data_IF_447087532696
#
_entry.id   IF_447087532696
#
_cell.length_a   1.000
_cell.length_b   1.000
_cell.length_c   1.000
_cell.angle_alpha   90.00
_cell.angle_beta   90.00
_cell.angle_gamma   90.00
#
_symmetry.space_group_name_H-M   'P 1'
#
loop_
_entity.id
_entity.type
_entity.pdbx_description
1 polymer ?
#
# COMPACT_ATOMS: atom_id res chain seq x y z
N UNK A 1 21.07 45.53 5.67
CA UNK A 1 21.33 44.30 4.34
C UNK A 1 20.42 43.21 5.13
N UNK A 2 19.12 43.31 5.90
CA UNK A 2 18.91 41.84 7.07
C UNK A 2 17.21 41.81 6.02
N UNK A 3 16.73 42.43 5.47
CA UNK A 3 15.51 42.10 4.94
C UNK A 3 14.94 41.15 3.71
N UNK A 4 16.22 40.79 3.09
CA UNK A 4 16.13 40.12 1.66
C UNK A 4 16.39 38.72 2.20
N UNK A 5 17.19 38.50 2.94
CA UNK A 5 17.27 36.98 3.26
C UNK A 5 15.38 36.35 3.64
N UNK A 6 14.76 36.87 3.91
CA UNK A 6 13.87 36.12 4.81
C UNK A 6 12.75 35.64 3.93
N UNK A 7 12.62 36.20 2.79
CA UNK A 7 11.78 36.53 1.68
C UNK A 7 11.78 35.49 0.61
N UNK A 8 13.57 34.77 0.53
CA UNK A 8 13.84 33.90 -0.35
C UNK A 8 13.58 32.38 0.95
N UNK A 9 13.61 32.41 2.04
CA UNK A 9 13.24 31.11 2.46
C UNK A 9 11.49 30.98 2.93
N UNK A 10 10.44 31.71 2.62
CA UNK A 10 9.17 31.57 2.49
C UNK A 10 8.92 31.68 1.26
N UNK A 11 9.48 31.71 0.06
CA UNK A 11 9.58 31.11 -1.41
C UNK A 11 9.75 29.56 -1.55
N UNK A 12 10.40 28.97 -0.85
CA UNK A 12 10.94 27.85 -1.36
C UNK A 12 10.17 26.24 0.02
N UNK A 13 9.10 26.81 1.06
CA UNK A 13 8.74 26.14 1.71
C UNK A 13 7.31 26.03 2.15
N UNK A 14 6.61 26.86 0.79
CA UNK A 14 5.05 26.27 0.64
C UNK A 14 4.32 24.90 -0.36
N UNK A 15 5.15 24.18 -1.14
CA UNK A 15 4.88 23.23 -0.80
C UNK A 15 4.08 22.60 0.24
N UNK A 16 3.09 22.36 0.61
CA UNK A 16 3.03 20.97 1.06
C UNK A 16 3.45 19.78 0.83
N UNK A 17 5.05 19.48 1.31
CA UNK A 17 5.49 18.45 0.95
C UNK A 17 4.47 17.21 1.83
N UNK A 18 3.49 16.71 0.56
CA UNK A 18 3.13 15.13 1.23
C UNK A 18 4.37 14.84 0.65
N UNK A 19 4.67 14.03 2.12
CA UNK A 19 6.60 13.77 1.37
C UNK A 19 6.21 12.13 0.24
N UNK A 20 7.31 12.68 -0.53
CA UNK A 20 6.87 11.86 -1.58
C UNK A 20 7.02 10.39 -0.86
N UNK A 21 6.33 9.32 -1.72
CA UNK A 21 6.25 7.72 -1.44
C UNK A 21 7.77 7.45 -1.16
N UNK A 22 7.62 6.50 -0.21
CA UNK A 22 9.43 6.06 0.85
C UNK A 22 9.57 5.14 1.38
N UNK A 23 10.28 4.46 1.13
CA UNK A 23 10.70 2.97 1.61
C UNK A 23 11.65 2.97 2.47
N UNK A 24 11.58 2.74 3.88
CA UNK A 24 12.62 2.50 4.86
C UNK A 24 12.42 0.81 5.00
N UNK A 25 13.87 0.59 5.07
CA UNK A 25 14.27 -0.43 5.75
C UNK A 25 15.18 -1.01 6.64
N UNK A 26 14.61 -1.64 7.66
CA UNK A 26 15.49 -2.17 8.64
C UNK A 26 15.39 -3.64 9.01
N UNK A 27 17.15 -3.74 9.32
CA UNK A 27 17.34 -5.13 9.07
C UNK A 27 17.93 -5.51 10.66
N UNK A 28 17.66 -6.76 11.48
CA UNK A 28 18.18 -6.90 12.79
C UNK A 28 18.65 -8.45 12.75
N UNK A 29 20.12 -8.74 13.30
CA UNK A 29 19.79 -10.12 13.05
C UNK A 29 19.76 -10.83 14.80
N UNK A 30 18.97 -11.62 15.14
CA UNK A 30 18.64 -12.74 16.13
C UNK A 30 19.67 -13.91 16.29
N UNK A 31 19.44 -14.08 17.33
CA UNK A 31 19.48 -16.07 17.84
C UNK A 31 18.24 -16.14 18.51
N UNK A 32 17.92 -16.78 17.72
CA UNK A 32 16.08 -17.78 18.06
C UNK A 32 16.02 -19.17 18.66
N UNK A 33 16.33 -20.10 19.80
CA UNK A 33 16.64 -21.03 19.90
C UNK A 33 17.78 -21.60 19.59
N UNK A 34 18.84 -20.77 19.48
CA UNK A 34 20.34 -21.46 18.97
C UNK A 34 20.37 -21.39 17.42
N UNK A 35 19.30 -21.08 16.78
CA UNK A 35 19.51 -20.57 15.20
C UNK A 35 19.40 -19.49 15.22
N UNK A 36 20.33 -18.43 14.22
CA UNK A 36 20.54 -17.31 13.92
C UNK A 36 19.65 -17.12 12.78
N UNK A 37 18.58 -15.93 13.11
CA UNK A 37 17.88 -15.70 11.71
C UNK A 37 18.00 -13.89 11.45
N UNK A 38 17.67 -13.49 10.42
CA UNK A 38 17.79 -12.33 10.03
C UNK A 38 15.98 -11.76 10.05
N UNK A 39 15.59 -10.79 10.76
CA UNK A 39 14.39 -10.07 10.80
C UNK A 39 14.57 -8.37 9.89
N UNK A 40 13.72 -8.81 8.53
CA UNK A 40 13.92 -7.79 7.64
C UNK A 40 12.41 -6.64 7.86
N UNK A 41 12.47 -5.56 7.80
CA UNK A 41 11.13 -4.80 8.41
C UNK A 41 11.23 -3.85 7.54
N UNK A 42 10.36 -3.81 6.38
CA UNK A 42 9.64 -2.70 5.26
C UNK A 42 9.02 -1.91 6.35
N UNK A 43 8.63 -0.12 5.79
CA UNK A 43 7.86 0.46 5.99
C UNK A 43 7.77 1.14 4.61
N UNK A 44 6.52 1.22 4.02
CA UNK A 44 5.96 1.90 2.68
C UNK A 44 5.52 2.92 3.20
N UNK A 45 5.12 4.59 2.91
CA UNK A 45 4.73 5.54 2.94
C UNK A 45 4.07 6.25 1.51
N UNK A 46 2.37 5.64 1.75
CA UNK A 46 1.82 6.19 0.47
C UNK A 46 0.53 7.35 0.71
N UNK A 47 1.14 8.58 0.63
CA UNK A 47 0.40 9.45 1.40
C UNK A 47 -0.67 8.93 3.14
N UNK A 48 -1.27 8.99 3.27
CA UNK A 48 -1.99 8.80 3.80
C UNK A 48 -1.99 7.88 5.04
N UNK A 49 -1.48 6.59 3.75
CA UNK A 49 -1.31 4.80 4.41
C UNK A 49 0.48 4.50 4.27
N UNK A 50 0.48 3.67 5.74
CA UNK A 50 1.00 3.13 5.97
C UNK A 50 1.36 1.41 5.58
N UNK A 51 2.30 0.98 4.63
CA UNK A 51 2.54 -0.75 4.41
C UNK A 51 3.52 -1.32 5.13
N UNK A 52 2.96 -2.28 6.04
CA UNK A 52 4.36 -2.84 7.21
C UNK A 52 4.10 -3.78 6.38
N UNK A 53 5.75 -4.70 5.77
CA UNK A 53 5.84 -5.72 5.52
C UNK A 53 7.23 -6.19 6.21
N UNK A 54 7.10 -7.52 6.96
CA UNK A 54 8.11 -8.12 7.82
C UNK A 54 8.10 -9.43 7.55
N UNK A 55 9.64 -9.91 7.60
CA UNK A 55 10.01 -10.94 7.36
C UNK A 55 11.04 -11.64 8.05
N UNK A 56 11.34 -12.81 8.71
CA UNK A 56 11.94 -13.83 9.15
C UNK A 56 12.99 -14.71 8.64
N UNK A 57 14.04 -14.65 8.24
CA UNK A 57 14.58 -15.18 6.91
C UNK A 57 15.74 -15.50 7.68
N UNK A 58 16.65 -17.26 7.15
CA UNK A 58 17.75 -17.84 7.42
C UNK A 58 18.72 -16.62 6.85
N UNK A 59 20.02 -16.20 7.86
CA UNK A 59 20.78 -15.50 7.08
C UNK A 59 21.43 -15.80 5.89
N UNK A 60 21.53 -17.18 5.95
CA UNK A 60 22.49 -17.56 5.33
C UNK A 60 21.90 -17.81 3.31
N UNK A 61 20.86 -18.07 3.17
CA UNK A 61 20.01 -18.40 2.15
C UNK A 61 19.10 -17.03 1.52
N UNK A 62 18.58 -16.40 2.95
CA UNK A 62 17.55 -15.68 2.84
C UNK A 62 16.01 -16.21 2.24
N UNK A 63 15.87 -17.50 3.01
CA UNK A 63 14.19 -18.23 3.02
C UNK A 63 13.94 -17.92 4.29
N UNK A 64 12.46 -17.52 3.57
CA UNK A 64 11.40 -17.57 4.94
C UNK A 64 11.80 -18.51 6.00
N UNK A 65 11.93 -18.34 6.97
CA UNK A 65 11.81 -19.44 8.31
C UNK A 65 10.76 -19.77 8.58
N UNK A 66 9.48 -20.45 7.72
CA UNK A 66 8.37 -20.54 8.42
C UNK A 66 8.12 -21.84 8.91
N UNK A 67 7.83 -20.72 10.29
CA UNK A 67 7.93 -22.43 11.16
C UNK A 67 6.73 -21.26 12.71
N UNK A 68 6.44 -20.56 12.93
CA UNK A 68 5.95 -19.90 13.62
C UNK A 68 4.90 -18.47 13.04
N UNK A 69 3.77 -18.12 14.03
CA UNK A 69 2.88 -16.68 13.42
C UNK A 69 3.89 -15.75 13.80
N UNK A 70 3.62 -14.87 12.63
CA UNK A 70 4.24 -13.52 13.35
C UNK A 70 6.01 -13.24 12.27
N UNK A 71 6.04 -14.34 11.75
CA UNK A 71 7.40 -14.62 11.19
C UNK A 71 7.17 -13.86 9.96
N UNK A 72 5.88 -14.17 8.95
CA UNK A 72 5.84 -13.38 7.85
C UNK A 72 4.69 -12.26 8.35
N UNK A 73 4.25 -11.23 8.19
CA UNK A 73 4.04 -10.04 8.04
C UNK A 73 3.32 -8.94 6.89
N UNK A 74 2.31 -8.73 6.57
CA UNK A 74 1.77 -7.78 5.51
C UNK A 74 0.72 -7.10 6.14
N UNK A 75 1.19 -6.62 6.57
CA UNK A 75 -0.53 -5.15 6.85
C UNK A 75 -0.71 -3.62 6.18
N UNK A 76 -1.87 -3.40 6.31
CA UNK A 76 -1.45 -1.65 6.59
C UNK A 76 -1.86 -0.87 7.65
N UNK A 77 -1.05 0.33 8.24
CA UNK A 77 -1.43 1.07 8.91
C UNK A 77 -2.28 2.81 8.33
N UNK A 78 -3.71 2.35 8.13
CA UNK A 78 -4.57 2.86 7.20
C UNK A 78 -5.60 3.55 8.29
N UNK A 79 -5.94 5.37 8.26
CA UNK A 79 -6.86 6.01 9.28
C UNK A 79 -6.52 6.03 10.58
N UNK A 80 -6.31 4.89 11.57
CA UNK A 80 -6.63 4.59 12.98
C UNK A 80 -5.20 4.10 13.09
N UNK A 81 -4.82 4.19 14.67
CA UNK A 81 -3.74 3.78 15.38
C UNK A 81 -4.00 1.85 14.89
N UNK A 82 -2.41 1.35 14.98
CA UNK A 82 -2.73 -0.19 14.49
C UNK A 82 -3.66 -0.36 15.73
N UNK A 83 -4.06 -1.72 15.48
CA UNK A 83 -4.53 -2.55 16.07
C UNK A 83 -5.84 -2.40 17.16
N UNK A 84 -6.55 -1.29 16.17
CA UNK A 84 -8.17 -0.76 16.39
C UNK A 84 -8.98 -1.21 16.31
N UNK A 85 -9.93 -1.67 16.61
CA UNK A 85 -11.05 -2.05 15.71
C UNK A 85 -11.63 -1.74 14.53
N UNK A 86 -11.88 -1.82 14.12
CA UNK A 86 -12.76 -0.87 12.63
C UNK A 86 -11.97 -0.81 11.78
N UNK A 87 -10.50 -0.72 11.87
CA UNK A 87 -9.18 -0.73 10.82
C UNK A 87 -9.05 -2.02 10.10
N UNK A 88 -8.10 -1.69 9.25
CA UNK A 88 -7.13 -2.84 8.54
C UNK A 88 -6.11 -3.68 9.37
N UNK A 89 -6.03 -4.82 9.13
CA UNK A 89 -4.73 -5.46 9.60
C UNK A 89 -3.48 -5.03 9.35
N UNK A 90 -2.47 -4.30 10.73
CA UNK A 90 -1.78 -4.10 10.78
C UNK A 90 -0.27 -5.41 10.49
N UNK A 91 -0.43 -6.23 10.67
CA UNK A 91 0.27 -7.50 10.19
C UNK A 91 -0.43 -8.47 9.30
N UNK A 92 -1.25 -8.57 9.14
CA UNK A 92 -2.16 -9.48 8.05
C UNK A 92 -3.30 -9.33 7.18
N UNK A 93 -2.85 -8.08 6.92
CA UNK A 93 -3.74 -7.34 5.75
C UNK A 93 -4.25 -7.88 4.64
N UNK A 94 -2.93 -8.90 3.94
CA UNK A 94 -3.24 -9.44 2.54
C UNK A 94 -2.79 -10.61 2.59
N UNK A 95 -3.49 -11.61 1.95
CA UNK A 95 -3.24 -12.94 1.79
C UNK A 95 -3.43 -13.09 0.29
N UNK A 96 -2.48 -13.63 -0.57
CA UNK A 96 -2.89 -14.33 -1.90
C UNK A 96 -2.69 -15.70 -1.66
N UNK A 97 -3.58 -16.65 -2.90
CA UNK A 97 -3.82 -18.31 -2.60
C UNK A 97 -3.00 -18.44 -4.07
N UNK A 98 -2.33 -19.34 -4.27
CA UNK A 98 -2.31 -20.08 -5.63
C UNK A 98 -3.50 -21.14 -5.62
N UNK A 99 -3.87 -22.09 -6.86
CA UNK A 99 -4.49 -22.72 -6.85
C UNK A 99 -4.33 -24.03 -6.21
N UNK A 100 -2.81 -24.48 -6.13
CA UNK A 100 -2.38 -25.55 -4.83
C UNK A 100 -2.55 -25.21 -3.74
N UNK A 101 -3.32 -24.27 -3.28
CA UNK A 101 -3.97 -24.38 -1.89
C UNK A 101 -2.78 -23.14 -0.85
N UNK A 102 -1.77 -22.82 -1.07
CA UNK A 102 -0.82 -22.31 -0.14
C UNK A 102 -0.68 -20.96 -0.38
N UNK A 103 -0.56 -20.09 0.14
CA UNK A 103 -0.06 -18.78 0.66
C UNK A 103 0.88 -18.23 -0.44
N UNK A 104 1.34 -17.67 -1.21
CA UNK A 104 2.49 -16.69 -2.28
C UNK A 104 2.64 -15.59 -1.36
N UNK A 105 2.47 -15.17 -0.62
CA UNK A 105 3.08 -14.33 0.04
C UNK A 105 4.48 -14.56 0.91
N UNK A 106 4.10 -15.17 1.67
CA UNK A 106 4.73 -15.88 2.70
C UNK A 106 5.99 -16.87 2.08
N UNK A 107 5.75 -17.69 0.91
CA UNK A 107 6.73 -18.96 0.69
C UNK A 107 8.42 -17.93 0.18
N UNK A 108 8.12 -16.76 -0.17
CA UNK A 108 9.36 -15.58 -0.97
C UNK A 108 9.39 -14.85 -0.16
N UNK A 109 10.16 -13.66 -0.02
CA UNK A 109 10.50 -12.47 0.66
C UNK A 109 10.48 -12.02 -0.57
N UNK A 110 9.60 -10.63 -0.40
CA UNK A 110 9.99 -9.54 -1.84
C UNK A 110 11.16 -9.73 -2.62
N UNK A 111 11.64 -10.01 -4.13
CA UNK A 111 12.53 -9.80 -4.85
C UNK A 111 12.73 -7.97 -5.19
N UNK A 112 11.74 -7.74 -5.04
CA UNK A 112 11.97 -6.32 -5.08
C UNK A 112 10.70 -5.09 -4.28
N UNK A 113 10.92 -4.29 -4.27
CA UNK A 113 10.07 -3.11 -3.29
C UNK A 113 10.29 -1.75 -4.30
N UNK A 114 9.42 -1.34 -4.75
CA UNK A 114 9.11 -0.15 -5.42
C UNK A 114 7.98 0.85 -5.19
N UNK A 115 8.33 2.05 -5.38
CA UNK A 115 7.49 3.14 -5.14
C UNK A 115 7.43 3.62 -6.26
N UNK A 116 5.75 4.09 -6.60
CA UNK A 116 5.57 5.38 -7.91
C UNK A 116 4.90 5.90 -7.64
N UNK A 117 5.12 7.39 -8.02
CA UNK A 117 4.18 8.35 -8.64
C UNK A 117 3.86 8.88 -9.71
N UNK A 118 2.86 8.95 -9.94
CA UNK A 118 2.43 9.58 -11.11
C UNK A 118 1.18 10.43 -11.20
N UNK A 119 1.22 11.63 -11.70
CA UNK A 119 0.30 12.52 -11.19
C UNK A 119 -0.39 12.58 -9.75
N UNK A 120 -1.47 12.55 -9.46
CA UNK A 120 -2.08 12.58 -8.41
C UNK A 120 -1.59 10.77 -7.83
N UNK A 121 -1.39 9.82 -8.11
CA UNK A 121 -1.16 8.36 -7.52
C UNK A 121 0.03 8.56 -7.13
N UNK A 122 0.37 7.70 -5.92
CA UNK A 122 1.01 7.05 -5.17
C UNK A 122 0.92 5.45 -4.92
N UNK A 123 2.51 5.07 -5.66
CA UNK A 123 1.60 3.20 -5.43
C UNK A 123 2.72 2.38 -4.99
N UNK A 124 2.94 1.47 -3.95
CA UNK A 124 3.88 0.89 -3.42
C UNK A 124 3.81 -0.31 -4.75
N UNK A 125 4.78 -1.14 -4.99
CA UNK A 125 5.28 -2.27 -6.12
C UNK A 125 5.76 -2.89 -5.84
N UNK A 126 5.05 -4.25 -4.92
CA UNK A 126 6.07 -5.20 -4.33
C UNK A 126 5.70 -6.95 -5.60
N UNK A 127 7.04 -7.61 -6.02
CA UNK A 127 7.31 -8.52 -6.72
C UNK A 127 7.98 -9.44 -6.16
N UNK A 128 7.18 -10.57 -6.05
CA UNK A 128 7.66 -11.96 -5.13
C UNK A 128 7.82 -13.14 -6.45
N UNK A 129 8.34 -13.77 -5.89
CA UNK A 129 8.34 -14.99 -7.05
C UNK A 129 8.54 -16.09 -6.65
N UNK A 130 7.58 -16.71 -5.84
CA UNK A 130 6.86 -17.66 -5.78
C UNK A 130 6.85 -18.91 -6.72
N UNK A 131 7.64 -20.16 -6.69
CA UNK A 131 8.17 -20.74 -7.65
C UNK A 131 8.58 -20.46 -8.84
N UNK A 132 7.21 -20.83 -9.82
CA UNK A 132 7.77 -20.46 -11.57
C UNK A 132 7.30 -19.21 -11.78
N UNK A 133 6.82 -18.73 -11.75
CA UNK A 133 6.26 -17.42 -11.73
C UNK A 133 6.06 -16.04 -10.98
N UNK A 134 5.67 -14.88 -11.03
CA UNK A 134 5.82 -13.86 -10.45
C UNK A 134 4.64 -13.00 -10.41
N UNK A 135 4.45 -13.16 -8.66
CA UNK A 135 3.62 -12.53 -8.06
C UNK A 135 3.54 -10.92 -8.09
N UNK A 136 2.82 -9.77 -8.78
CA UNK A 136 2.97 -8.52 -8.48
C UNK A 136 1.81 -8.18 -7.33
N UNK A 137 1.89 -7.43 -6.27
CA UNK A 137 0.55 -6.70 -5.77
C UNK A 137 1.39 -5.10 -5.38
N UNK A 138 0.25 -4.71 -5.94
CA UNK A 138 0.32 -3.01 -6.20
C UNK A 138 -0.24 -2.27 -5.30
N UNK A 139 -0.36 -1.58 -4.53
CA UNK A 139 -1.05 -0.48 -3.55
C UNK A 139 -1.01 1.01 -3.90
N UNK A 140 -1.87 1.31 -4.15
CA UNK A 140 -1.68 2.50 -4.62
C UNK A 140 -2.81 3.47 -3.90
N UNK A 141 -2.75 4.83 -3.67
CA UNK A 141 -3.35 6.11 -3.13
C UNK A 141 -3.36 7.05 -4.20
N UNK A 142 -4.55 7.66 -3.98
CA UNK A 142 -4.66 8.93 -4.73
C UNK A 142 -4.81 10.16 -3.92
N UNK A 143 -4.11 11.63 -4.81
CA UNK A 143 -4.44 12.58 -3.66
C UNK A 143 -5.77 12.99 -3.95
N UNK A 144 -6.72 12.93 -4.13
CA UNK A 144 -7.99 13.24 -4.77
C UNK A 144 -9.02 12.20 -4.19
N UNK A 145 -8.56 11.18 -3.66
CA UNK A 145 -9.58 10.49 -2.91
C UNK A 145 -8.16 9.57 -1.87
N UNK A 146 -7.94 10.67 -0.83
CA UNK A 146 -7.23 9.82 0.43
C UNK A 146 -7.97 8.84 1.32
N UNK A 147 -9.39 8.98 1.25
CA UNK A 147 -9.76 7.88 2.41
C UNK A 147 -9.95 6.28 1.37
N UNK A 148 -9.56 6.28 0.22
CA UNK A 148 -9.34 4.92 -0.37
C UNK A 148 -7.91 4.63 -0.65
N UNK A 149 -8.09 2.92 -0.28
CA UNK A 149 -6.34 2.12 -1.43
C UNK A 149 -7.28 1.24 -1.80
N UNK A 150 -6.16 1.37 -3.17
CA UNK A 150 -6.29 0.68 -4.73
C UNK A 150 -5.26 -0.85 -4.55
N UNK A 151 -6.10 -1.97 -4.42
CA UNK A 151 -5.17 -3.11 -4.41
C UNK A 151 -5.21 -3.80 -5.78
N UNK A 152 -4.27 -4.16 -6.70
CA UNK A 152 -3.77 -5.27 -7.66
C UNK A 152 -3.18 -6.23 -6.87
N UNK A 153 -3.77 -7.99 -7.20
CA UNK A 153 -3.09 -8.13 -7.44
C UNK A 153 -2.92 -9.32 -8.49
N UNK A 154 -1.70 -9.47 -8.92
CA UNK A 154 -1.20 -10.53 -10.27
C UNK A 154 -0.58 -11.69 -10.41
N UNK A 155 -1.03 -12.48 -10.58
CA UNK A 155 -0.21 -13.79 -10.32
C UNK A 155 -0.47 -14.68 -11.54
N UNK A 156 0.11 -14.82 -12.81
CA UNK A 156 -0.06 -15.68 -13.85
C UNK A 156 0.34 -17.00 -13.61
N UNK A 157 0.77 -17.35 -12.27
CA UNK A 157 0.73 -19.12 -11.98
C UNK A 157 -0.82 -19.49 -11.46
N UNK A 158 -1.78 -19.03 -11.78
CA UNK A 158 -3.00 -19.32 -11.25
C UNK A 158 -3.81 -18.59 -10.09
N UNK A 159 -3.52 -17.70 -9.92
CA UNK A 159 -4.55 -16.74 -8.74
C UNK A 159 -5.76 -17.72 -8.00
N UNK A 160 -5.78 -18.23 -6.88
CA UNK A 160 -7.08 -18.74 -6.67
C UNK A 160 -7.88 -17.94 -5.49
N UNK A 161 -7.47 -17.54 -4.86
CA UNK A 161 -7.79 -16.34 -3.65
C UNK A 161 -7.25 -15.11 -3.54
N UNK A 162 -7.78 -14.09 -2.96
CA UNK A 162 -6.90 -13.20 -2.42
C UNK A 162 -8.05 -13.01 -1.02
N UNK A 163 -7.51 -12.72 -0.35
CA UNK A 163 -7.90 -12.32 1.15
C UNK A 163 -7.86 -10.67 1.71
N UNK A 164 -8.31 -10.30 2.31
CA UNK A 164 -8.68 -8.96 2.94
C UNK A 164 -9.29 -8.71 4.41
N UNK A 165 -8.17 -8.76 5.29
CA UNK A 165 -8.66 -9.03 6.82
C UNK A 165 -8.94 -7.56 7.70
N UNK A 166 -9.39 -7.30 8.28
CA UNK A 166 -9.71 -6.38 9.26
C UNK A 166 -9.08 -6.48 10.20
N UNK A 167 -8.93 -5.12 11.35
CA UNK A 167 -7.61 -6.07 12.54
C UNK A 167 -8.75 -6.36 13.81
N UNK A 168 -8.55 -7.59 14.05
CA UNK A 168 -8.38 -8.40 15.10
C UNK A 168 -9.10 -7.58 16.96
N UNK A 169 -10.57 -8.28 17.33
CA UNK A 169 -10.97 -7.92 18.40
C UNK A 169 -10.88 -8.71 19.33
N UNK A 170 -9.55 -9.33 20.00
CA UNK A 170 -9.76 -10.68 20.62
C UNK A 170 -10.91 -10.73 21.77
N UNK A 171 -11.75 -11.80 22.04
CA UNK A 171 -12.14 -11.91 23.22
C UNK A 171 -12.69 -10.95 23.76
N UNK A 172 -13.60 -10.15 23.44
CA UNK A 172 -14.21 -9.27 23.92
C UNK A 172 -15.90 -9.90 24.26
N UNK A 173 -16.35 -9.84 24.96
CA UNK A 173 -17.82 -10.09 25.05
C UNK A 173 -19.05 -9.30 24.21
N UNK A 174 -18.22 -7.92 23.98
CA UNK A 174 -19.34 -6.99 23.27
C UNK A 174 -18.90 -7.31 21.78
N UNK A 175 -17.99 -8.03 21.46
CA UNK A 175 -17.94 -8.13 20.22
C UNK A 175 -19.05 -8.63 19.36
N UNK A 176 -19.70 -8.00 18.49
CA UNK A 176 -20.55 -8.37 17.36
C UNK A 176 -20.05 -8.09 16.03
N UNK A 177 -19.80 -8.99 15.46
CA UNK A 177 -19.55 -9.17 14.19
C UNK A 177 -20.16 -9.50 13.39
N UNK A 178 -20.21 -8.30 12.13
CA UNK A 178 -21.34 -7.84 11.30
C UNK A 178 -20.83 -7.68 10.27
N UNK A 179 -21.56 -7.89 9.11
CA UNK A 179 -21.43 -7.60 7.60
C UNK A 179 -22.68 -6.75 6.95
N UNK A 180 -22.32 -6.48 6.06
CA UNK A 180 -23.38 -6.26 4.47
C UNK A 180 -22.64 -6.71 3.65
N UNK A 181 -23.89 -7.11 2.38
CA UNK A 181 -23.37 -7.18 0.86
C UNK A 181 -24.45 -6.28 0.48
N UNK A 182 -24.52 -6.43 -0.60
CA UNK A 182 -26.12 -5.45 -1.58
C UNK A 182 -27.19 -6.23 -1.04
N UNK A 183 -27.39 -7.61 -1.11
CA UNK A 183 -28.67 -8.30 -0.39
C UNK A 183 -29.25 -8.45 0.85
N UNK A 184 -28.17 -7.82 1.65
CA UNK A 184 -28.61 -7.74 2.87
C UNK A 184 -27.57 -7.93 4.15
N UNK A 185 -27.96 -7.19 5.21
CA UNK A 185 -27.06 -7.76 6.30
C UNK A 185 -26.82 -8.74 6.90
N UNK A 186 -25.88 -9.28 7.51
CA UNK A 186 -26.00 -10.54 8.22
C UNK A 186 -24.64 -10.73 9.21
N UNK A 187 -24.69 -11.40 10.24
CA UNK A 187 -23.92 -11.67 11.67
C UNK A 187 -23.62 -12.64 11.49
N UNK A 188 -22.18 -12.81 12.63
CA UNK A 188 -21.50 -14.15 12.63
C UNK A 188 -22.72 -14.65 14.01
N UNK A 189 -22.52 -16.18 13.71
CA UNK A 189 -23.45 -16.87 14.54
C UNK A 189 -22.30 -16.81 16.51
N UNK A 190 -22.53 -16.36 16.96
CA UNK A 190 -22.14 -16.59 18.65
C UNK A 190 -21.49 -17.92 18.89
N UNK A 191 -20.67 -18.47 19.34
CA UNK A 191 -19.71 -19.42 19.97
C UNK A 191 -19.48 -20.02 18.70
N UNK A 192 -19.16 -19.99 17.34
CA UNK A 192 -19.10 -20.70 16.42
C UNK A 192 -17.70 -20.28 15.31
N UNK A 193 -16.26 -21.06 15.88
CA UNK A 193 -14.95 -20.15 15.38
C UNK A 193 -14.88 -20.50 13.88
N UNK A 194 -15.55 -21.82 13.91
CA UNK A 194 -14.97 -22.05 12.65
C UNK A 194 -16.38 -21.92 11.18
N UNK A 195 -16.99 -20.71 11.53
CA UNK A 195 -18.39 -20.43 11.04
C UNK A 195 -17.16 -19.72 8.88
N UNK A 196 -18.21 -20.31 8.64
CA UNK A 196 -17.68 -20.07 6.94
C UNK A 196 -19.44 -20.03 6.23
N UNK A 197 -19.68 -18.49 6.02
CA UNK A 197 -20.29 -18.15 4.63
C UNK A 197 -19.68 -18.00 3.02
N UNK A 198 -20.17 -18.74 2.38
CA UNK A 198 -19.96 -18.78 1.08
C UNK A 198 -21.21 -18.38 0.09
N UNK A 199 -21.02 -17.63 -0.46
CA UNK A 199 -21.76 -16.88 -1.49
C UNK A 199 -21.78 -16.30 -2.55
N UNK A 200 -22.32 -16.17 -3.75
CA UNK A 200 -22.39 -15.53 -4.73
C UNK A 200 -23.19 -14.26 -4.57
N UNK A 201 -22.45 -13.05 -4.46
CA UNK A 201 -23.06 -11.60 -4.38
C UNK A 201 -23.14 -11.14 -5.31
N UNK A 202 -24.49 -10.58 -5.94
CA UNK A 202 -25.20 -9.91 -6.97
C UNK A 202 -24.58 -8.36 -7.09
N UNK A 203 -23.92 -8.19 -5.89
CA UNK A 203 -23.44 -6.75 -5.42
C UNK A 203 -21.54 -6.97 -5.64
N UNK A 204 -21.04 -5.68 -5.61
CA UNK A 204 -19.09 -5.09 -5.83
C UNK A 204 -18.89 -4.56 -4.59
N UNK A 205 -19.68 -4.83 -3.23
CA UNK A 205 -18.71 -4.01 -2.26
C UNK A 205 -19.53 -5.02 -0.96
N UNK A 206 -18.70 -4.72 -0.41
CA UNK A 206 -18.87 -5.64 1.37
C UNK A 206 -18.32 -4.32 2.41
N UNK A 207 -19.03 -4.59 3.29
CA UNK A 207 -19.28 -3.58 4.48
C UNK A 207 -19.14 -4.39 5.66
N UNK A 208 -18.30 -4.32 6.64
CA UNK A 208 -18.06 -4.89 7.86
C UNK A 208 -17.95 -4.08 9.30
N UNK A 209 -18.73 -3.78 10.06
CA UNK A 209 -18.87 -3.12 11.21
C UNK A 209 -19.26 -4.31 12.91
N UNK A 210 -19.43 -2.56 13.52
CA UNK A 210 -20.29 -3.08 14.61
C UNK A 210 -19.47 -4.15 15.96
N UNK A 211 -18.00 -4.11 15.46
CA UNK A 211 -17.26 -4.62 16.63
C UNK A 211 -16.90 -4.57 18.12
N UNK A 212 -17.74 -3.46 18.16
CA UNK A 212 -18.02 -3.73 19.69
C UNK A 212 -19.36 -2.69 20.00
N UNK A 213 -20.61 -3.49 20.48
CA UNK A 213 -22.04 -2.83 20.92
C UNK A 213 -22.42 -1.04 20.36
N UNK A 214 -21.25 -0.52 21.35
CA UNK A 214 -21.59 0.82 21.23
C UNK A 214 -20.34 1.42 20.25
N UNK A 215 -20.26 1.03 19.41
CA UNK A 215 -18.97 1.88 18.46
C UNK A 215 -19.76 2.02 16.64
N UNK A 216 -19.75 2.93 16.15
CA UNK A 216 -20.27 3.42 15.39
C UNK A 216 -19.10 3.49 14.01
N UNK A 217 -17.91 2.39 13.66
CA UNK A 217 -17.51 2.18 12.65
C UNK A 217 -17.27 1.44 11.92
N UNK A 218 -16.48 1.22 10.58
CA UNK A 218 -16.86 -0.16 9.94
C UNK A 218 -15.53 -0.14 9.12
N UNK A 219 -15.43 -1.13 8.15
CA UNK A 219 -14.41 -1.04 6.69
C UNK A 219 -15.20 -1.68 5.72
N UNK A 220 -14.59 -0.76 4.77
CA UNK A 220 -15.15 -1.20 3.29
C UNK A 220 -14.45 -1.71 2.02
N UNK A 221 -15.07 -2.61 1.85
CA UNK A 221 -14.24 -3.43 0.52
C UNK A 221 -15.13 -3.11 -0.73
N UNK A 222 -14.73 -2.74 -1.94
CA UNK A 222 -15.71 -2.71 -3.33
C UNK A 222 -14.46 -3.48 -4.14
N UNK A 223 -14.81 -3.90 -5.41
CA UNK A 223 -14.29 -4.89 -5.97
C UNK A 223 -14.70 -5.01 -7.23
N UNK A 224 -14.13 -5.31 -8.74
CA UNK A 224 -15.20 -5.10 -9.74
C UNK A 224 -15.95 -6.55 -9.94
N UNK A 225 -17.14 -6.33 -10.36
CA UNK A 225 -17.79 -7.75 -9.68
C UNK A 225 -17.91 -8.65 -10.89
N UNK A 226 -17.22 -8.37 -12.07
CA UNK A 226 -17.41 -9.07 -13.40
C UNK A 226 -15.91 -10.17 -12.90
N UNK A 227 -14.65 -9.38 -12.82
CA UNK A 227 -13.72 -10.43 -12.01
C UNK A 227 -14.18 -11.37 -10.64
N UNK A 228 -15.12 -11.12 -10.34
CA UNK A 228 -14.93 -12.64 -9.14
C UNK A 228 -16.75 -13.34 -8.68
N UNK A 229 -16.03 -14.31 -9.11
CA UNK A 229 -16.63 -15.78 -8.55
C UNK A 229 -17.50 -15.97 -7.39
N UNK A 230 -17.03 -15.66 -6.31
CA UNK A 230 -17.33 -15.89 -5.34
C UNK A 230 -16.82 -15.26 -4.09
N UNK A 231 -17.51 -15.17 -2.74
CA UNK A 231 -17.05 -14.32 -1.52
C UNK A 231 -17.28 -15.27 -0.47
N UNK A 232 -16.25 -15.82 0.34
CA UNK A 232 -16.35 -16.59 1.36
C UNK A 232 -16.10 -15.20 2.55
N UNK A 233 -16.53 -15.28 3.49
CA UNK A 233 -16.85 -14.32 4.89
C UNK A 233 -16.73 -15.60 6.12
N UNK A 234 -15.49 -15.53 6.44
CA UNK A 234 -15.68 -16.56 7.89
C UNK A 234 -14.66 -15.79 9.29
N UNK A 235 -14.51 -16.79 9.85
CA UNK A 235 -13.41 -16.72 11.17
C UNK A 235 -13.82 -16.01 12.10
N UNK A 236 -13.47 -15.45 13.07
CA UNK A 236 -13.61 -14.56 14.30
C UNK A 236 -13.49 -13.28 13.50
N UNK A 237 -12.98 -12.87 12.93
CA UNK A 237 -12.76 -11.51 12.66
C UNK A 237 -13.27 -10.98 11.32
N UNK A 238 -14.52 -12.47 10.80
CA UNK A 238 -14.76 -11.69 9.33
C UNK A 238 -13.76 -11.57 8.43
N UNK A 239 -12.92 -12.03 8.16
CA UNK A 239 -12.43 -11.92 6.74
C UNK A 239 -13.05 -12.56 5.30
N UNK A 240 -12.51 -11.62 4.55
CA UNK A 240 -13.16 -11.62 2.98
C UNK A 240 -11.69 -12.43 2.48
N UNK A 241 -12.27 -14.08 1.98
CA UNK A 241 -11.90 -14.28 0.81
C UNK A 241 -12.69 -14.26 -0.42
N UNK A 242 -11.84 -13.51 -1.53
CA UNK A 242 -12.15 -13.13 -2.48
C UNK A 242 -11.40 -13.85 -3.69
N UNK A 243 -12.85 -14.78 -4.49
CA UNK A 243 -11.99 -15.63 -5.34
C UNK A 243 -12.36 -15.22 -6.48
N UNK A 244 -11.54 -15.17 -7.03
CA UNK A 244 -11.03 -14.21 -9.07
C UNK A 244 -11.75 -15.10 -9.49
N UNK A 245 -12.31 -14.88 -10.96
CA UNK A 245 -11.82 -15.32 -11.59
C UNK A 245 -10.88 -15.57 -12.93
N UNK A 246 -10.30 -14.47 -12.75
CA UNK A 246 -8.67 -14.37 -13.72
C UNK A 246 -7.28 -14.30 -12.78
N UNK A 247 -6.47 -14.73 -13.64
CA UNK A 247 -4.98 -14.44 -12.83
C UNK A 247 -4.89 -13.71 -12.05
N UNK A 248 -5.54 -12.22 -12.36
CA UNK A 248 -5.56 -10.77 -11.58
C UNK A 248 -6.66 -10.40 -11.09
N UNK A 249 -6.58 -9.49 -9.85
CA UNK A 249 -7.82 -9.13 -9.23
C UNK A 249 -7.58 -7.58 -8.29
N UNK A 250 -8.25 -6.65 -9.03
CA UNK A 250 -8.55 -5.74 -8.39
C UNK A 250 -9.22 -5.04 -7.17
N UNK A 251 -9.24 -4.43 -6.19
CA UNK A 251 -10.35 -3.89 -5.12
C UNK A 251 -9.95 -3.12 -4.18
N UNK A 252 -10.54 -2.14 -3.99
CA UNK A 252 -10.34 -1.05 -3.35
C UNK A 252 -10.87 -1.24 -1.43
N UNK A 253 -10.52 -0.59 -0.71
CA UNK A 253 -10.67 -0.69 0.82
C UNK A 253 -10.67 0.85 0.96
N UNK A 254 -11.63 1.04 2.24
CA UNK A 254 -11.94 2.05 2.83
C UNK A 254 -12.28 1.58 4.07
N UNK A 255 -13.22 3.06 5.01
CA UNK A 255 -13.88 2.66 6.87
C UNK A 255 -14.31 4.02 6.52
N UNK A 256 -15.53 3.77 7.59
CA UNK A 256 -16.07 5.06 7.83
C UNK A 256 -15.83 4.60 9.60
N UNK A 257 -16.74 5.75 9.79
CA UNK A 257 -16.37 6.71 11.49
C UNK A 257 -17.27 7.32 11.95
N UNK A 258 -18.00 7.37 13.22
CA UNK A 258 -19.35 8.15 14.16
C UNK A 258 -20.57 8.04 13.02
N UNK A 259 -20.21 7.03 12.46
CA UNK A 259 -21.70 7.45 11.48
C UNK A 259 -22.24 5.70 11.88
N UNK A 260 -23.71 5.89 12.34
CA UNK A 260 -24.68 5.14 12.34
C UNK A 260 -24.31 3.80 10.97
N UNK A 261 -24.31 2.64 10.99
CA UNK A 261 -23.73 1.60 9.98
C UNK A 261 -25.49 1.78 9.12
N UNK A 262 -26.69 1.57 9.80
CA UNK A 262 -28.00 1.66 8.97
C UNK A 262 -27.79 2.61 8.18
N UNK A 263 -27.29 4.12 8.53
CA UNK A 263 -27.58 5.30 7.50
C UNK A 263 -26.21 5.22 6.32
N UNK A 264 -25.08 4.28 6.56
CA UNK A 264 -24.28 4.24 5.72
C UNK A 264 -24.69 3.52 4.69
N UNK A 265 -25.12 1.81 5.13
CA UNK A 265 -25.26 1.16 4.19
C UNK A 265 -25.65 1.61 2.98
N UNK A 266 -27.02 1.88 3.10
CA UNK A 266 -27.78 2.75 1.62
C UNK A 266 -26.55 3.87 0.75
N UNK A 267 -26.39 4.50 1.06
CA UNK A 267 -25.20 5.36 0.40
C UNK A 267 -24.30 4.63 -0.10
N UNK A 268 -23.58 3.69 0.89
CA UNK A 268 -22.32 2.96 0.41
C UNK A 268 -22.83 1.92 -0.60
N UNK A 269 -23.49 1.18 -0.56
CA UNK A 269 -23.97 0.31 -1.53
C UNK A 269 -24.69 0.89 -3.24
N UNK A 270 -25.54 1.92 -2.86
CA UNK A 270 -25.98 2.67 -4.09
C UNK A 270 -25.20 4.19 -4.42
N UNK A 271 -24.67 4.33 -3.85
CA UNK A 271 -23.76 5.73 -4.31
C UNK A 271 -22.08 5.87 -4.52
N UNK A 272 -21.61 5.01 -3.15
CA UNK A 272 -20.52 4.93 -3.37
C UNK A 272 -20.11 3.33 -4.26
N UNK A 273 -20.16 2.69 -3.96
CA UNK A 273 -19.61 1.19 -4.49
C UNK A 273 -19.70 1.48 -6.05
N UNK A 274 -20.84 2.26 -7.03
CA UNK A 274 -20.35 2.17 -8.08
C UNK A 274 -19.45 3.57 -8.74
N UNK A 275 -19.37 4.25 -7.88
CA UNK A 275 -18.27 5.32 -8.04
C UNK A 275 -16.85 4.36 -7.68
N UNK A 276 -16.84 4.16 -7.00
CA UNK A 276 -15.69 3.42 -6.77
C UNK A 276 -15.39 2.16 -7.51
N UNK A 277 -15.88 1.64 -7.75
CA UNK A 277 -15.83 0.20 -8.97
C UNK A 277 -15.57 1.01 -10.27
N UNK A 278 -15.96 2.09 -10.74
CA UNK A 278 -15.63 2.68 -11.99
C UNK A 278 -14.55 3.58 -11.88
N UNK A 279 -13.91 4.10 -10.77
CA UNK A 279 -12.49 4.34 -10.82
C UNK A 279 -11.70 3.15 -10.90
N UNK A 280 -11.69 2.29 -9.93
CA UNK A 280 -11.18 1.46 -9.60
C UNK A 280 -10.82 0.56 -11.31
N UNK A 281 -11.60 0.48 -12.32
CA UNK A 281 -11.47 -0.21 -13.36
C UNK A 281 -10.88 1.05 -14.15
N UNK A 282 -10.42 2.11 -13.99
CA UNK A 282 -9.94 3.63 -14.50
C UNK A 282 -8.66 3.45 -14.64
N UNK A 283 -8.32 2.80 -13.57
CA UNK A 283 -6.36 3.22 -12.78
C UNK A 283 -6.08 2.28 -13.95
N UNK A 284 -4.71 2.91 -13.85
CA UNK A 284 -3.65 2.27 -14.95
C UNK A 284 -2.75 1.97 -13.96
N UNK A 285 -2.83 0.47 -13.87
CA UNK A 285 -1.98 -0.19 -12.96
C UNK A 285 -0.96 -0.13 -13.38
N UNK A 286 -0.17 0.08 -14.26
CA UNK A 286 1.15 -0.27 -15.27
C UNK A 286 1.89 1.65 -15.42
N UNK A 287 1.65 2.57 -14.33
CA UNK A 287 1.66 3.72 -15.50
C UNK A 287 3.45 3.66 -15.82
N UNK A 288 3.50 4.53 -16.44
CA UNK A 288 5.13 5.10 -17.06
C UNK A 288 5.32 6.34 -16.72
N UNK A 289 6.47 7.10 -15.92
CA UNK A 289 7.23 8.30 -15.72
C UNK A 289 6.62 9.69 -16.39
N UNK A 290 6.20 10.31 -16.03
CA UNK A 290 5.83 11.58 -17.21
C UNK A 290 7.01 11.96 -17.56
N UNK A 291 7.25 12.44 -18.78
CA UNK A 291 8.28 12.89 -19.48
C UNK A 291 8.31 14.46 -18.64
N UNK A 292 7.28 15.24 -18.60
CA UNK A 292 7.19 17.01 -18.12
C UNK A 292 7.41 16.60 -17.22
N UNK A 293 6.69 15.86 -15.92
CA UNK A 293 7.54 15.93 -14.54
C UNK A 293 8.83 15.68 -14.37
N UNK A 294 9.83 14.84 -14.94
CA UNK A 294 10.69 14.73 -15.60
C UNK A 294 11.80 15.97 -15.61
N UNK A 295 11.26 16.57 -16.69
CA UNK A 295 11.96 17.72 -17.69
C UNK A 295 12.12 18.93 -16.07
N UNK A 296 10.68 18.92 -15.55
CA UNK A 296 10.04 20.10 -14.47
C UNK A 296 11.24 19.86 -13.39
N UNK A 297 11.73 18.98 -12.79
CA UNK A 297 12.25 18.63 -11.49
C UNK A 297 13.75 18.77 -12.34
N UNK A 298 14.68 18.22 -13.59
CA UNK A 298 15.46 18.29 -14.30
C UNK A 298 16.18 19.87 -13.64
N UNK A 299 14.89 20.91 -14.59
CA UNK A 299 14.91 22.30 -14.68
C UNK A 299 15.26 22.90 -13.02
N UNK A 300 14.45 22.84 -12.25
CA UNK A 300 14.42 23.01 -10.75
C UNK A 300 16.12 22.16 -10.31
N UNK A 301 16.45 21.24 -10.48
CA UNK A 301 17.99 20.63 -10.29
C UNK A 301 19.43 21.73 -10.92
N UNK A 302 18.85 21.57 -12.27
CA UNK A 302 19.70 22.85 -12.95
C UNK A 302 19.61 24.62 -11.81
N UNK A 303 18.42 24.77 -11.64
CA UNK A 303 18.60 26.03 -11.29
C UNK A 303 19.10 26.01 -9.66
N UNK A 304 18.99 24.71 -8.76
CA UNK A 304 19.56 24.47 -7.71
C UNK A 304 21.27 24.63 -7.71
N UNK A 305 21.71 23.83 -8.46
CA UNK A 305 23.13 23.84 -9.36
C UNK A 305 24.05 25.00 -9.48
N UNK A 306 23.15 25.72 -10.17
CA UNK A 306 23.44 27.20 -10.53
C UNK A 306 23.88 28.00 -9.04
N UNK A 307 22.60 27.70 -8.44
CA UNK A 307 22.86 28.87 -6.86
C UNK A 307 24.12 28.52 -6.40
N UNK A 308 24.35 27.14 -5.96
CA UNK A 308 25.32 26.31 -5.41
C UNK A 308 26.75 26.89 -6.04
N UNK A 309 26.71 26.95 -7.43
CA UNK A 309 27.70 27.46 -7.96
C UNK A 309 28.18 29.28 -7.82
N UNK A 310 26.90 29.71 -7.98
CA UNK A 310 27.37 31.25 -7.44
C UNK A 310 27.80 31.18 -5.93
N UNK A 311 27.47 30.16 -5.34
CA UNK A 311 27.98 30.40 -3.46
C UNK A 311 29.18 29.83 -4.01
N UNK A 312 30.12 29.17 -4.78
CA UNK A 312 31.49 29.17 -4.69
C UNK A 312 31.28 27.49 -4.59
N UNK A 313 30.25 26.77 -4.30
CA UNK A 313 30.42 25.22 -4.31
C UNK A 313 30.63 24.47 -5.36
N UNK A 314 31.54 23.15 -5.20
CA UNK A 314 31.66 22.43 -6.42
C UNK A 314 30.76 21.72 -6.94
N UNK A 315 30.74 22.05 -7.95
CA UNK A 315 29.44 21.66 -9.16
C UNK A 315 29.64 20.47 -9.71
N UNK A 316 30.94 20.07 -10.12
CA UNK A 316 30.82 19.42 -11.72
C UNK A 316 30.36 18.29 -12.42
N UNK A 317 30.28 17.71 -10.98
CA UNK A 317 29.92 16.08 -10.35
C UNK A 317 28.13 15.93 -10.56
N UNK A 318 27.54 17.01 -9.90
CA UNK A 318 26.40 17.55 -10.29
C UNK A 318 25.91 17.49 -11.10
N UNK A 319 26.19 18.77 -12.13
CA UNK A 319 25.86 18.67 -13.74
C UNK A 319 26.11 17.47 -14.48
N UNK A 320 27.12 16.94 -13.89
CA UNK A 320 27.63 15.48 -14.97
C UNK A 320 26.50 14.29 -14.32
N UNK A 321 25.80 14.19 -13.61
CA UNK A 321 24.79 13.34 -13.02
C UNK A 321 23.55 14.05 -13.55
N UNK A 322 23.18 14.72 -13.60
CA UNK A 322 21.95 15.47 -14.20
C UNK A 322 21.56 15.01 -15.45
N UNK A 323 22.93 15.32 -16.33
CA UNK A 323 23.15 15.04 -17.80
C UNK A 323 22.86 13.33 -17.88
N UNK A 324 23.57 12.22 -17.09
CA UNK A 324 23.20 10.54 -17.28
C UNK A 324 22.28 10.95 -16.96
N UNK A 325 20.96 11.40 -16.23
CA UNK A 325 20.15 10.57 -15.84
C UNK A 325 19.02 11.30 -16.86
N UNK A 326 19.26 12.04 -17.32
CA UNK A 326 18.49 12.90 -18.77
C UNK A 326 18.63 12.04 -19.39
N UNK A 327 19.95 11.59 -20.13
CA UNK A 327 20.46 10.47 -21.26
C UNK A 327 19.21 9.06 -20.84
N UNK A 328 19.66 8.51 -19.83
CA UNK A 328 18.52 7.44 -19.36
C UNK A 328 17.66 7.58 -19.24
N UNK A 329 16.86 8.33 -18.60
CA UNK A 329 15.75 8.47 -18.88
C UNK A 329 14.53 8.89 -20.53
N UNK A 330 15.83 9.61 -21.31
CA UNK A 330 15.32 9.42 -22.54
C UNK A 330 15.29 8.36 -23.63
N UNK A 331 16.62 7.62 -23.20
CA UNK A 331 16.42 5.88 -23.74
C UNK A 331 15.00 5.36 -22.74
N UNK A 332 15.18 5.28 -22.00
CA UNK A 332 14.21 4.20 -21.14
C UNK A 332 13.71 5.22 -19.91
N UNK A 333 12.72 6.05 -19.70
CA UNK A 333 11.97 6.37 -19.03
C UNK A 333 10.91 5.29 -17.63
N UNK A 334 12.20 5.39 -16.38
CA UNK A 334 11.99 4.76 -15.23
C UNK A 334 12.03 5.78 -14.04
N UNK A 335 10.84 4.91 -13.15
CA UNK A 335 10.62 5.38 -11.84
C UNK A 335 12.11 5.32 -11.21
N UNK A 336 12.65 4.49 -11.25
CA UNK A 336 14.04 4.39 -10.51
C UNK A 336 15.30 5.80 -11.26
N UNK A 337 15.23 5.91 -12.16
CA UNK A 337 16.08 7.48 -12.82
C UNK A 337 14.94 8.43 -12.29
N UNK A 338 14.16 9.10 -12.33
CA UNK A 338 13.23 9.76 -11.30
C UNK A 338 13.39 9.87 -10.06
N UNK A 339 13.38 8.98 -9.84
CA UNK A 339 13.62 8.60 -8.01
C UNK A 339 15.55 9.44 -7.97
N UNK A 340 16.38 8.87 -8.56
CA UNK A 340 17.37 9.59 -8.49
C UNK A 340 18.08 10.62 -8.69
N UNK A 341 16.75 11.25 -9.92
CA UNK A 341 16.88 12.94 -9.72
C UNK A 341 16.21 13.34 -9.15
N UNK A 342 15.13 13.12 -7.99
CA UNK A 342 14.73 13.63 -6.94
C UNK A 342 16.25 13.43 -5.89
N UNK A 343 16.58 12.31 -5.85
CA UNK A 343 17.63 12.42 -4.53
C UNK A 343 18.99 13.41 -4.80
N UNK A 344 18.92 13.53 -6.17
CA UNK A 344 20.28 14.69 -6.52
C UNK A 344 19.69 15.91 -6.11
N UNK A 345 18.67 16.14 -6.31
CA UNK A 345 17.97 17.66 -6.15
C UNK A 345 17.81 17.87 -4.81
N UNK A 346 18.07 16.72 -3.71
CA UNK A 346 18.05 17.28 -2.31
C UNK A 346 19.52 17.28 -2.05
N UNK A 347 20.24 16.78 -2.32
CA UNK A 347 21.36 16.72 -2.37
C UNK A 347 21.98 18.10 -2.37
N UNK A 348 21.40 19.03 -3.79
CA UNK A 348 21.70 19.95 -3.83
C UNK A 348 21.77 20.75 -3.09
N UNK A 349 20.32 20.86 -2.84
CA UNK A 349 19.31 21.59 -2.27
C UNK A 349 19.78 21.39 -0.61
N UNK A 350 20.20 20.47 0.02
CA UNK A 350 20.75 19.94 1.56
C UNK A 350 22.57 21.13 1.43
N UNK A 351 23.39 20.84 -0.05
CA UNK A 351 24.77 22.00 -0.07
C UNK A 351 24.36 23.06 0.03
N UNK A 352 23.45 23.61 -0.78
CA UNK A 352 22.94 25.23 -0.87
C UNK A 352 22.40 25.72 0.88
N UNK A 353 21.95 24.70 1.48
CA UNK A 353 21.62 25.06 2.80
C UNK A 353 22.74 25.19 3.81
N UNK A 354 23.89 24.65 3.69
CA UNK A 354 25.39 23.81 4.20
C UNK A 354 25.90 25.47 3.99
N UNK A 355 25.61 26.06 2.95
CA UNK A 355 26.70 27.14 2.23
C UNK A 355 26.21 28.78 2.63
N UNK A 356 24.97 28.48 3.23
CA UNK A 356 24.17 29.76 4.20
C UNK A 356 24.78 29.93 5.50
#
# INVERSE_FOLDING_TARGET
MQKLAVTLLAGLCTTLLYAAPSIEKKEEKLDRKGTPVLVTRHTVNLGNGKINYHTVTNPNDNKPVQQEWGDFRFGIEYWRNPNTPGSWSPVNFLAAIGKDGKTLLDRKVAEKIDTVENGKMEMAVFTFRPENSVLDVRIAQFKDRPDWLFVKVAYPGQLYEVWASPVHGYGKPELESQYALKEGAGEKPCGKPDWILTKTTGGNGVMNFNRYAYKEFGTFIVFEKESLRQIRIHGDDIKFELKPESDSFSFAISYFKDRNPEEVRPEFFNVTVPEVESFLKSINWNPVPDRKTFSELADETRKNISILKGDGGHVADYEKKVKELETDFSEAPSFETLAALRELNREVIKKNLENL
#
